data_IF_889533291699
#
_entry.id   IF_889533291699
#
_cell.length_a   1.000
_cell.length_b   1.000
_cell.length_c   1.000
_cell.angle_alpha   90.00
_cell.angle_beta   90.00
_cell.angle_gamma   90.00
#
_symmetry.space_group_name_H-M   'P 1'
#
loop_
_entity.id
_entity.type
_entity.pdbx_description
1 polymer ?
#
# COMPACT_ATOMS: atom_id res chain seq x y z
N UNK A 1 -39.57 33.41 10.78
CA UNK A 1 -39.39 32.02 10.18
C UNK A 1 -38.08 31.24 10.19
N UNK A 2 -37.55 31.17 11.34
CA UNK A 2 -36.68 30.47 11.91
C UNK A 2 -37.41 29.48 13.12
N UNK A 3 -38.17 29.39 13.61
CA UNK A 3 -38.22 28.35 14.55
C UNK A 3 -38.53 26.81 13.74
N UNK A 4 -38.87 26.60 12.38
CA UNK A 4 -39.21 25.28 12.02
C UNK A 4 -37.93 25.06 11.53
N UNK A 5 -36.83 25.54 11.01
CA UNK A 5 -35.70 24.81 10.87
C UNK A 5 -34.74 24.35 11.90
N UNK A 6 -35.18 24.88 13.70
CA UNK A 6 -34.69 24.29 14.67
C UNK A 6 -35.20 22.95 15.20
N UNK A 7 -36.68 23.34 14.70
CA UNK A 7 -37.24 21.58 15.47
C UNK A 7 -37.03 20.64 14.28
N UNK A 8 -36.55 21.04 12.71
CA UNK A 8 -36.39 20.03 12.30
C UNK A 8 -34.33 19.54 12.52
N UNK A 9 -33.70 20.40 12.95
CA UNK A 9 -32.72 19.63 12.87
C UNK A 9 -32.44 19.07 14.27
N UNK A 10 -33.27 19.15 15.65
CA UNK A 10 -33.31 18.47 16.64
C UNK A 10 -33.68 17.19 16.39
N UNK A 11 -35.48 16.92 15.49
CA UNK A 11 -35.66 16.14 15.03
C UNK A 11 -35.15 14.89 14.53
N UNK A 12 -33.63 15.18 13.62
CA UNK A 12 -32.64 14.27 12.76
C UNK A 12 -32.09 14.30 13.35
N UNK A 13 -31.67 14.73 14.49
CA UNK A 13 -30.25 14.44 15.59
C UNK A 13 -31.12 13.51 16.60
N UNK A 14 -32.19 13.61 17.10
CA UNK A 14 -32.95 12.63 17.77
C UNK A 14 -32.94 11.25 17.00
N UNK A 15 -33.33 11.16 15.66
CA UNK A 15 -33.55 9.93 15.11
C UNK A 15 -32.33 9.24 14.89
N UNK A 16 -31.24 10.11 14.43
CA UNK A 16 -29.82 9.97 14.35
C UNK A 16 -29.28 8.80 15.55
N UNK A 17 -29.71 9.50 16.79
CA UNK A 17 -29.40 8.78 18.08
C UNK A 17 -29.96 7.50 18.44
N UNK A 18 -31.60 7.48 18.25
CA UNK A 18 -31.77 6.60 18.35
C UNK A 18 -31.83 5.26 17.61
N UNK A 19 -30.96 5.54 15.96
CA UNK A 19 -30.56 4.48 15.11
C UNK A 19 -29.41 4.15 15.27
N UNK A 20 -28.31 5.03 15.75
CA UNK A 20 -27.28 4.54 16.44
C UNK A 20 -27.14 3.61 18.09
N UNK A 21 -28.10 3.86 18.87
CA UNK A 21 -28.44 2.93 20.00
C UNK A 21 -29.28 1.89 19.35
N UNK A 22 -29.83 2.02 18.50
CA UNK A 22 -30.83 0.36 18.06
C UNK A 22 -29.66 -0.22 17.37
N UNK A 23 -28.86 -0.19 16.43
CA UNK A 23 -27.87 -0.59 15.62
C UNK A 23 -26.75 -1.42 16.76
N UNK A 24 -26.48 -0.45 18.15
CA UNK A 24 -25.62 -1.60 18.85
C UNK A 24 -26.10 -2.30 19.68
N UNK A 25 -27.36 -2.37 20.04
CA UNK A 25 -27.90 -3.28 20.80
C UNK A 25 -28.66 -4.86 20.05
N UNK A 26 -29.01 -4.82 18.59
CA UNK A 26 -29.22 -5.94 18.36
C UNK A 26 -27.95 -6.45 16.93
N UNK A 27 -27.00 -7.40 17.44
CA UNK A 27 -26.46 -8.19 15.90
C UNK A 27 -26.77 -8.89 14.92
N UNK A 28 -28.43 -9.73 15.22
CA UNK A 28 -29.12 -10.04 14.17
C UNK A 28 -29.57 -9.28 13.25
N UNK A 29 -29.96 -8.12 13.04
CA UNK A 29 -30.77 -7.45 12.60
C UNK A 29 -29.74 -6.40 11.53
N UNK A 30 -28.57 -6.47 11.35
CA UNK A 30 -27.90 -5.58 10.88
C UNK A 30 -27.74 -6.45 9.08
N UNK A 31 -28.45 -7.83 8.80
CA UNK A 31 -27.87 -8.56 7.69
C UNK A 31 -29.51 -8.16 6.69
N UNK A 32 -30.21 -7.48 7.53
CA UNK A 32 -31.82 -7.63 6.51
C UNK A 32 -31.90 -5.57 6.19
N UNK A 33 -30.92 -4.97 6.66
CA UNK A 33 -31.08 -3.50 5.89
C UNK A 33 -30.19 -3.51 4.72
N UNK A 34 -29.13 -3.80 4.38
CA UNK A 34 -28.08 -4.16 3.35
C UNK A 34 -28.85 -4.02 2.10
N UNK A 35 -30.32 -4.25 1.94
CA UNK A 35 -30.59 -4.79 0.49
C UNK A 35 -31.99 -3.40 -0.26
N UNK A 36 -31.60 -2.61 0.15
CA UNK A 36 -32.08 -1.29 -0.52
C UNK A 36 -31.91 0.14 0.43
N UNK A 37 -31.27 0.30 1.08
CA UNK A 37 -30.58 1.51 0.94
C UNK A 37 -29.03 1.65 1.42
N UNK A 38 -28.50 2.17 0.40
CA UNK A 38 -26.67 2.24 0.41
C UNK A 38 -26.05 1.94 1.55
N UNK A 39 -24.56 1.34 1.43
CA UNK A 39 -24.28 0.79 2.56
C UNK A 39 -23.60 2.32 3.45
N UNK A 40 -24.03 2.19 4.39
CA UNK A 40 -23.53 3.59 5.02
C UNK A 40 -21.66 2.28 5.69
N UNK A 41 -20.75 3.49 4.68
CA UNK A 41 -19.59 2.93 5.11
C UNK A 41 -19.08 3.58 6.02
N UNK A 42 -18.48 3.08 7.42
CA UNK A 42 -17.92 4.07 8.13
C UNK A 42 -16.38 3.41 7.63
N UNK A 43 -15.70 4.86 7.60
CA UNK A 43 -14.36 5.08 7.52
C UNK A 43 -13.56 3.98 8.22
N UNK A 44 -12.49 2.88 8.69
CA UNK A 44 -11.60 1.91 9.51
C UNK A 44 -10.67 3.63 10.09
N UNK A 45 -10.82 3.52 11.26
CA UNK A 45 -9.81 4.50 11.98
C UNK A 45 -8.54 4.28 11.93
N UNK A 46 -7.99 2.45 11.29
CA UNK A 46 -6.41 2.72 10.90
C UNK A 46 -6.48 3.19 9.56
N UNK A 47 -7.51 3.38 8.59
CA UNK A 47 -6.98 3.84 7.62
C UNK A 47 -6.61 5.90 7.38
N UNK A 48 -7.68 6.30 8.93
CA UNK A 48 -7.29 7.87 9.19
C UNK A 48 -5.56 7.69 9.60
N UNK A 49 -5.63 6.58 10.85
CA UNK A 49 -4.31 7.04 11.03
C UNK A 49 -3.06 6.72 10.25
N UNK A 50 -3.82 6.03 9.07
CA UNK A 50 -2.41 6.57 7.87
C UNK A 50 -2.28 7.37 7.30
N UNK A 51 -3.41 7.86 7.02
CA UNK A 51 -3.49 9.20 6.20
C UNK A 51 -2.72 10.04 6.83
N UNK A 52 -2.97 10.25 8.22
CA UNK A 52 -2.50 11.44 9.09
C UNK A 52 -0.73 10.94 9.73
N UNK A 53 -0.50 9.56 9.08
CA UNK A 53 0.75 9.51 9.41
C UNK A 53 1.15 9.03 10.78
N UNK A 54 -0.26 8.81 11.50
CA UNK A 54 0.26 7.84 13.28
C UNK A 54 0.63 7.11 12.91
N UNK A 55 0.25 5.90 11.81
CA UNK A 55 0.77 4.92 12.13
C UNK A 55 1.50 4.29 10.53
N UNK A 56 2.79 3.92 10.63
CA UNK A 56 3.86 3.18 9.62
C UNK A 56 3.32 2.15 8.91
N UNK A 57 3.17 2.56 7.73
CA UNK A 57 3.23 1.25 6.54
C UNK A 57 4.41 0.30 6.06
N UNK A 58 4.73 -0.81 6.61
CA UNK A 58 5.48 -1.84 6.62
C UNK A 58 5.63 -2.67 5.72
N UNK A 59 4.46 -2.71 4.79
CA UNK A 59 4.65 -3.27 3.67
C UNK A 59 3.27 -3.03 2.67
N UNK A 60 3.63 -2.51 1.16
CA UNK A 60 2.53 -2.20 0.18
C UNK A 60 2.90 -3.36 -0.33
N UNK A 61 1.55 -4.07 -0.98
CA UNK A 61 1.73 -5.58 -1.44
C UNK A 61 0.70 -5.42 -2.71
N UNK A 62 0.55 -5.02 -3.90
CA UNK A 62 -0.17 -5.37 -4.98
C UNK A 62 0.17 -6.39 -6.33
N UNK A 63 -0.80 -6.74 -6.23
CA UNK A 63 -0.70 -8.16 -7.16
C UNK A 63 -2.07 -7.89 -8.15
N UNK A 64 -1.96 -9.22 -9.52
CA UNK A 64 -3.92 -8.83 -9.96
C UNK A 64 -4.83 -8.81 -9.73
N UNK A 65 -4.73 -9.99 -8.27
CA UNK A 65 -5.84 -10.37 -7.18
C UNK A 65 -5.83 -9.49 -6.41
N UNK A 66 -4.93 -8.71 -5.92
CA UNK A 66 -5.41 -8.12 -4.61
C UNK A 66 -3.98 -7.37 -4.34
N UNK A 67 -4.53 -6.12 -2.87
CA UNK A 67 -3.62 -5.07 -2.34
C UNK A 67 -3.55 -5.41 -1.02
N UNK A 68 -2.36 -5.42 -0.61
CA UNK A 68 -2.12 -6.16 0.86
C UNK A 68 -1.44 -4.84 1.59
N UNK A 69 -1.93 -4.04 2.37
CA UNK A 69 -1.30 -2.96 3.28
C UNK A 69 -1.14 -3.56 4.75
N UNK A 70 0.33 -3.80 5.32
CA UNK A 70 0.71 -3.93 6.57
C UNK A 70 0.99 -2.97 6.96
N UNK A 71 0.56 -2.37 8.51
CA UNK A 71 1.18 -1.58 9.03
C UNK A 71 1.75 -1.88 10.51
N UNK A 72 2.33 -0.89 10.90
CA UNK A 72 3.54 -1.36 12.14
C UNK A 72 2.36 -2.07 13.52
N UNK A 73 1.29 -1.38 13.68
CA UNK A 73 0.76 -1.90 14.27
C UNK A 73 -0.18 -3.39 14.17
N UNK A 74 0.39 -4.09 13.39
CA UNK A 74 -0.16 -5.45 13.25
C UNK A 74 -1.54 -5.50 12.34
N UNK A 75 -2.03 -4.28 11.56
CA UNK A 75 -2.98 -4.54 10.68
C UNK A 75 -2.74 -4.43 9.58
N UNK A 76 -3.99 -5.41 9.14
CA UNK A 76 -3.33 -5.63 7.65
C UNK A 76 -5.17 -5.67 6.82
N UNK A 77 -4.85 -4.98 5.96
CA UNK A 77 -6.22 -4.42 5.27
C UNK A 77 -5.37 -5.68 3.65
N UNK A 78 -6.56 -6.30 3.76
CA UNK A 78 -6.32 -7.46 2.17
C UNK A 78 -7.45 -6.92 1.36
N UNK A 79 -7.63 -6.39 0.42
CA UNK A 79 -8.03 -5.72 -0.68
C UNK A 79 -8.36 -6.48 -1.69
N UNK A 80 -8.81 -6.34 -2.53
CA UNK A 80 -9.23 -6.61 -3.75
C UNK A 80 -8.23 -5.83 -4.80
N UNK A 81 -7.82 -6.14 -5.76
CA UNK A 81 -7.23 -5.40 -6.96
C UNK A 81 -7.88 -4.36 -7.67
N UNK A 82 -9.32 -4.42 -7.40
CA UNK A 82 -10.52 -3.29 -8.11
C UNK A 82 -10.41 -1.79 -7.08
N UNK A 83 -10.36 -2.43 -5.93
CA UNK A 83 -9.42 -1.14 -5.23
C UNK A 83 -8.68 -0.09 -5.27
N UNK A 84 -8.18 -0.33 -6.56
CA UNK A 84 -7.19 0.47 -7.51
C UNK A 84 -8.12 0.85 -8.40
N UNK A 85 -7.89 2.56 -8.32
CA UNK A 85 -8.48 3.37 -9.16
C UNK A 85 -7.23 4.10 -10.05
N UNK A 86 -7.65 3.02 -11.45
CA UNK A 86 -6.40 3.64 -12.52
C UNK A 86 -6.98 5.15 -13.11
N UNK A 87 -8.16 5.32 -13.16
CA UNK A 87 -8.06 7.05 -13.15
C UNK A 87 -8.00 7.95 -12.68
N UNK A 88 -7.74 7.63 -11.17
CA UNK A 88 -7.60 8.85 -10.55
C UNK A 88 -6.39 8.62 -9.75
N UNK A 89 -5.53 7.03 -10.53
CA UNK A 89 -4.56 6.56 -9.66
C UNK A 89 -4.76 6.70 -7.96
N UNK A 90 -5.14 6.23 -7.15
CA UNK A 90 -5.72 6.08 -5.97
C UNK A 90 -6.12 4.76 -5.78
N UNK A 91 -6.31 4.64 -3.79
CA UNK A 91 -6.65 2.99 -3.52
C UNK A 91 -7.39 3.61 -2.75
N UNK A 92 -8.75 2.84 -2.87
CA UNK A 92 -9.89 3.21 -2.13
C UNK A 92 -9.79 2.40 -0.72
N UNK A 93 -9.52 2.77 0.47
CA UNK A 93 -9.73 2.21 1.19
C UNK A 93 -10.81 1.95 2.19
N UNK A 94 -11.78 1.12 1.29
CA UNK A 94 -13.26 1.14 2.43
C UNK A 94 -13.21 0.19 3.15
N UNK A 95 -12.20 -0.94 3.13
CA UNK A 95 -13.02 -2.42 3.91
C UNK A 95 -12.24 -1.73 5.51
N UNK A 96 -12.35 -2.28 6.48
CA UNK A 96 -11.44 -2.72 7.50
C UNK A 96 -10.69 -3.44 7.80
N UNK A 97 -9.45 -2.99 8.11
CA UNK A 97 -8.40 -3.71 8.65
C UNK A 97 -8.91 -5.00 9.68
N UNK A 98 -8.52 -5.75 9.38
CA UNK A 98 -7.62 -7.19 10.32
C UNK A 98 -6.61 -6.74 10.93
N UNK A 99 -6.58 -7.78 12.11
CA UNK A 99 -5.40 -7.55 13.04
C UNK A 99 -4.66 -8.51 12.24
N UNK A 100 -3.39 -8.96 12.59
CA UNK A 100 -2.64 -9.94 12.34
C UNK A 100 -2.74 -11.17 12.23
N UNK A 101 -3.28 -11.03 13.87
CA UNK A 101 -3.43 -12.62 14.87
C UNK A 101 -4.47 -12.96 14.66
N UNK A 102 -5.82 -12.05 13.74
CA UNK A 102 -6.86 -12.55 13.15
C UNK A 102 -7.08 -13.25 11.77
N UNK A 103 -6.26 -12.17 11.24
CA UNK A 103 -5.14 -13.05 9.83
C UNK A 103 -4.92 -14.20 9.17
N UNK A 104 -3.86 -13.88 9.99
CA UNK A 104 -2.65 -15.37 10.04
C UNK A 104 -2.82 -15.82 11.06
N UNK A 105 -3.55 -16.80 11.53
CA UNK A 105 -3.64 -17.11 13.21
C UNK A 105 -2.06 -18.17 13.22
N UNK A 106 -2.05 -18.75 12.19
CA UNK A 106 -0.61 -19.63 12.41
C UNK A 106 0.66 -18.97 12.38
N UNK A 107 0.92 -17.92 11.84
CA UNK A 107 1.71 -16.88 12.22
C UNK A 107 2.11 -16.24 13.24
N UNK A 108 0.86 -15.90 13.61
CA UNK A 108 0.51 -15.28 15.02
C UNK A 108 0.92 -16.12 16.17
N UNK A 109 0.73 -17.38 16.17
CA UNK A 109 0.87 -18.44 16.80
C UNK A 109 2.51 -18.88 16.63
N UNK A 110 2.99 -19.24 15.51
CA UNK A 110 4.54 -19.24 15.72
C UNK A 110 5.39 -18.78 16.61
N UNK A 111 5.95 -19.75 17.32
CA UNK A 111 7.25 -19.28 18.43
C UNK A 111 8.26 -18.47 18.34
N UNK A 112 8.75 -18.78 16.85
CA UNK A 112 9.53 -17.68 16.05
C UNK A 112 9.39 -16.39 15.82
N UNK A 113 8.13 -16.57 15.42
CA UNK A 113 7.55 -14.78 15.29
C UNK A 113 6.87 -14.10 15.99
N UNK A 114 6.48 -15.41 17.02
CA UNK A 114 6.41 -14.38 18.42
C UNK A 114 7.42 -13.61 19.31
N UNK A 115 8.77 -14.27 19.09
CA UNK A 115 10.04 -13.80 19.47
C UNK A 115 10.18 -12.70 18.67
N UNK A 116 10.06 -12.45 17.67
CA UNK A 116 10.41 -11.34 17.04
C UNK A 116 9.97 -10.35 16.88
N UNK A 117 8.48 -10.37 16.70
CA UNK A 117 7.56 -9.10 16.94
C UNK A 117 7.76 -7.70 17.30
N UNK A 118 8.19 -8.27 18.62
CA UNK A 118 8.67 -6.58 19.06
C UNK A 118 9.97 -5.72 18.16
N UNK A 119 10.61 -6.13 17.50
CA UNK A 119 11.93 -5.87 16.73
C UNK A 119 12.08 -5.97 16.02
N UNK A 120 10.92 -6.38 14.54
CA UNK A 120 11.21 -6.35 13.56
C UNK A 120 10.92 -4.89 12.80
N UNK A 121 11.96 -4.32 12.15
CA UNK A 121 11.49 -3.01 11.39
C UNK A 121 11.12 -2.35 10.17
N UNK A 122 11.30 -3.63 8.92
CA UNK A 122 11.02 -3.83 7.82
C UNK A 122 10.37 -5.52 7.61
N UNK A 123 9.15 -5.45 7.03
CA UNK A 123 8.76 -6.82 6.34
C UNK A 123 8.84 -5.96 4.40
N UNK A 124 9.91 -7.15 3.86
CA UNK A 124 9.85 -7.31 2.62
C UNK A 124 8.85 -8.66 2.39
N UNK A 125 8.97 -9.00 1.05
CA UNK A 125 8.15 -9.89 0.20
C UNK A 125 8.49 -10.15 -0.71
N UNK A 126 7.80 -11.48 -1.08
CA UNK A 126 8.33 -11.78 -2.34
C UNK A 126 6.99 -12.07 -3.05
N UNK A 127 6.63 -12.42 -4.45
CA UNK A 127 5.70 -12.68 -5.36
C UNK A 127 6.23 -13.72 -6.17
N UNK A 128 6.01 -15.31 -5.83
CA UNK A 128 6.58 -16.25 -6.73
C UNK A 128 6.01 -17.22 -7.74
N UNK A 129 6.73 -17.64 -8.64
CA UNK A 129 6.32 -17.99 -9.72
C UNK A 129 5.15 -18.60 -10.07
N UNK A 130 4.58 -19.31 -8.76
CA UNK A 130 3.32 -19.20 -9.05
C UNK A 130 1.92 -18.44 -8.36
N UNK A 131 2.95 -16.68 -8.19
CA UNK A 131 1.82 -15.80 -7.46
C UNK A 131 1.29 -15.50 -6.19
N UNK A 132 2.42 -17.00 -5.39
CA UNK A 132 2.09 -16.85 -4.08
C UNK A 132 2.43 -15.54 -3.47
N UNK A 133 2.09 -14.35 -2.53
CA UNK A 133 2.82 -13.79 -1.40
C UNK A 133 3.43 -14.59 -0.20
N UNK A 134 4.90 -13.92 -0.30
CA UNK A 134 5.48 -14.15 1.13
C UNK A 134 5.67 -13.22 1.38
N UNK A 135 5.22 -13.05 2.88
CA UNK A 135 6.06 -12.35 4.00
C UNK A 135 6.86 -12.35 4.60
N UNK A 136 8.27 -11.66 4.54
CA UNK A 136 9.35 -12.04 4.89
C UNK A 136 9.65 -11.01 6.26
N UNK A 137 9.68 -11.69 7.29
CA UNK A 137 9.88 -10.93 8.15
C UNK A 137 11.35 -11.17 8.75
N UNK A 138 12.14 -10.34 8.07
CA UNK A 138 13.73 -10.17 8.33
C UNK A 138 14.08 -10.07 9.81
N UNK A 139 15.49 -11.08 10.59
CA UNK A 139 15.92 -10.59 11.56
C UNK A 139 17.22 -10.02 11.44
N UNK A 140 18.25 -9.19 12.25
CA UNK A 140 19.05 -8.36 11.81
C UNK A 140 19.98 -9.29 11.37
N UNK A 141 21.42 -8.64 10.76
CA UNK A 141 22.37 -10.20 10.24
C UNK A 141 22.92 -10.69 11.24
N UNK A 142 23.53 -10.29 12.29
CA UNK A 142 24.08 -11.03 13.33
C UNK A 142 22.87 -11.69 14.65
N UNK A 143 21.84 -11.85 14.39
CA UNK A 143 20.96 -12.52 14.85
C UNK A 143 20.87 -14.06 15.33
N UNK A 144 20.75 -14.69 15.80
CA UNK A 144 21.21 -16.58 16.03
C UNK A 144 20.59 -17.03 15.22
N UNK A 145 19.14 -16.31 15.02
CA UNK A 145 18.35 -17.17 14.58
C UNK A 145 17.84 -16.76 13.13
N UNK A 146 17.41 -17.04 11.81
CA UNK A 146 17.10 -16.14 10.61
C UNK A 146 15.93 -15.95 10.96
N UNK A 147 15.53 -15.16 9.73
CA UNK A 147 14.05 -14.56 10.03
C UNK A 147 12.82 -15.61 9.62
N UNK A 148 11.59 -15.22 9.14
CA UNK A 148 10.42 -16.07 9.01
C UNK A 148 10.02 -15.74 7.60
N UNK A 149 9.63 -16.66 6.67
CA UNK A 149 8.78 -16.75 5.62
C UNK A 149 7.78 -17.12 5.60
N UNK A 150 6.73 -16.18 5.06
CA UNK A 150 5.20 -16.82 5.43
C UNK A 150 4.31 -16.37 4.21
N UNK A 151 3.81 -17.44 3.80
CA UNK A 151 2.81 -17.46 2.62
C UNK A 151 1.32 -17.56 2.62
N UNK A 152 1.04 -15.90 2.23
CA UNK A 152 0.00 -15.49 2.58
C UNK A 152 -1.19 -16.38 2.10
N UNK A 153 -1.57 -17.15 1.56
CA UNK A 153 -2.37 -18.18 1.14
C UNK A 153 -2.56 -19.36 1.48
N UNK A 154 -1.45 -20.11 1.71
CA UNK A 154 -1.37 -21.27 2.40
C UNK A 154 -1.17 -21.59 3.60
N UNK A 155 -0.62 -20.54 3.91
CA UNK A 155 -0.24 -20.67 5.85
C UNK A 155 1.32 -21.54 6.11
N UNK A 156 1.68 -21.47 5.00
CA UNK A 156 3.22 -22.34 5.11
C UNK A 156 4.24 -21.41 6.04
N UNK A 157 4.84 -21.83 6.62
CA UNK A 157 5.84 -21.09 7.21
C UNK A 157 7.09 -21.55 7.03
N UNK A 158 8.37 -21.38 6.61
CA UNK A 158 9.71 -21.52 6.43
C UNK A 158 10.73 -20.54 7.11
N UNK A 159 12.30 -21.06 7.43
CA UNK A 159 13.33 -20.40 7.91
C UNK A 159 13.40 -19.19 6.51
N UNK A 160 13.35 -17.91 6.98
CA UNK A 160 13.58 -16.95 5.91
C UNK A 160 15.01 -16.14 6.18
N UNK A 161 15.02 -14.91 6.03
CA UNK A 161 16.19 -14.38 5.51
C UNK A 161 16.81 -13.57 6.62
N UNK A 162 18.22 -13.30 6.97
CA UNK A 162 18.93 -11.99 7.89
C UNK A 162 19.22 -11.32 6.90
N UNK A 163 18.77 -9.70 7.33
CA UNK A 163 19.07 -8.87 6.85
C UNK A 163 20.62 -8.71 6.38
N UNK A 164 20.67 -8.55 5.44
CA UNK A 164 22.09 -8.33 4.87
C UNK A 164 22.73 -6.68 5.52
N UNK A 165 24.31 -6.40 5.67
CA UNK A 165 24.70 -5.46 6.29
C UNK A 165 24.90 -4.13 5.66
N UNK A 166 24.49 -4.73 3.89
CA UNK A 166 23.87 -3.38 3.56
C UNK A 166 22.55 -3.09 3.16
N UNK A 167 21.56 -3.51 3.62
CA UNK A 167 20.44 -3.64 2.81
C UNK A 167 19.70 -2.30 3.34
N UNK A 168 19.58 -1.71 1.88
CA UNK A 168 19.11 -0.59 1.67
C UNK A 168 18.02 -0.78 0.71
N UNK A 169 17.79 -1.95 0.63
CA UNK A 169 16.57 -2.44 -0.21
C UNK A 169 15.13 -2.66 0.24
N UNK A 170 14.54 -1.75 -0.90
CA UNK A 170 13.22 -1.38 -1.01
C UNK A 170 12.31 -2.45 -1.79
N UNK A 171 11.29 -3.20 -1.31
CA UNK A 171 10.70 -4.64 -2.15
C UNK A 171 9.27 -3.53 -2.98
N UNK A 172 9.66 -3.37 -4.22
CA UNK A 172 8.08 -2.75 -4.74
C UNK A 172 8.02 -3.98 -5.48
N UNK A 173 6.12 -4.16 -5.30
CA UNK A 173 5.57 -4.55 -5.79
C UNK A 173 4.99 -4.45 -7.35
N UNK A 174 4.73 -5.43 -8.05
CA UNK A 174 3.93 -5.34 -9.27
C UNK A 174 3.15 -6.12 -9.64
N UNK A 175 1.59 -5.40 -10.20
CA UNK A 175 1.06 -6.50 -11.07
C UNK A 175 1.45 -7.29 -12.10
N UNK A 176 2.74 -7.34 -12.12
CA UNK A 176 3.14 -8.26 -13.23
C UNK A 176 3.39 -9.57 -12.73
N UNK A 177 3.05 -10.75 -13.11
CA UNK A 177 3.03 -12.23 -12.72
C UNK A 177 4.84 -12.34 -12.55
N UNK A 178 5.24 -12.70 -11.37
CA UNK A 178 6.77 -13.16 -10.73
C UNK A 178 7.58 -12.44 -11.28
N UNK A 179 7.45 -10.87 -11.54
CA UNK A 179 8.03 -9.90 -10.93
C UNK A 179 8.25 -9.36 -10.01
N UNK A 180 9.10 -8.58 -9.66
CA UNK A 180 9.39 -7.23 -8.71
C UNK A 180 10.22 -6.37 -8.78
N UNK A 181 10.13 -5.41 -8.84
CA UNK A 181 11.25 -4.24 -8.22
C UNK A 181 11.77 -4.02 -7.00
N UNK A 182 13.15 -3.38 -7.12
CA UNK A 182 14.45 -3.49 -6.03
C UNK A 182 14.42 -2.29 -6.14
N UNK A 183 14.53 -1.64 -5.04
CA UNK A 183 15.18 -0.04 -4.83
C UNK A 183 16.45 -0.29 -3.98
N UNK A 184 17.56 0.79 -4.22
CA UNK A 184 18.36 0.76 -3.47
C UNK A 184 18.55 2.37 -3.28
N UNK A 185 19.21 3.16 -1.63
CA UNK A 185 18.73 4.33 -1.68
C UNK A 185 20.10 4.72 -1.06
N UNK A 186 21.19 3.98 -0.65
CA UNK A 186 22.20 4.08 -0.29
C UNK A 186 23.45 5.08 -0.49
N UNK A 187 23.07 5.33 -1.92
CA UNK A 187 24.19 5.94 -3.13
C UNK A 187 23.11 6.17 -4.03
N UNK A 188 22.25 7.75 -3.95
CA UNK A 188 21.47 7.35 -5.13
C UNK A 188 20.17 6.25 -5.28
N UNK A 189 19.31 7.14 -6.03
CA UNK A 189 18.21 5.92 -5.98
C UNK A 189 18.43 5.08 -7.34
N UNK A 190 18.28 3.77 -7.31
CA UNK A 190 18.83 2.97 -8.17
C UNK A 190 18.04 1.70 -8.26
N UNK A 191 17.09 1.94 -9.16
CA UNK A 191 15.67 0.38 -9.55
C UNK A 191 16.59 -0.13 -10.27
N UNK A 192 16.17 -1.89 -9.89
CA UNK A 192 16.07 -2.76 -10.81
C UNK A 192 15.19 -3.66 -10.44
N UNK A 193 14.60 -4.54 -12.06
CA UNK A 193 13.75 -5.24 -12.01
C UNK A 193 13.91 -7.13 -11.79
N UNK A 194 13.38 -7.69 -10.70
CA UNK A 194 13.76 -8.81 -10.32
C UNK A 194 12.70 -9.98 -10.64
N UNK A 195 13.32 -11.20 -11.62
CA UNK A 195 12.08 -12.06 -12.15
C UNK A 195 12.18 -13.30 -11.01
N UNK A 196 11.28 -13.41 -10.17
CA UNK A 196 11.28 -14.44 -9.09
C UNK A 196 10.96 -16.04 -9.88
N UNK A 197 10.89 -16.52 -11.01
CA UNK A 197 11.12 -17.19 -11.74
C UNK A 197 12.14 -17.90 -12.09
N UNK A 198 13.42 -17.40 -11.82
CA UNK A 198 14.79 -18.10 -12.08
C UNK A 198 15.19 -18.52 -11.02
N UNK A 199 14.59 -20.15 -10.56
CA UNK A 199 15.08 -21.42 -10.53
C UNK A 199 16.04 -21.47 -11.39
N UNK A 200 17.20 -21.40 -10.98
CA UNK A 200 18.41 -21.77 -11.61
C UNK A 200 19.66 -22.25 -10.00
N UNK A 201 19.53 -23.73 -10.10
CA UNK A 201 20.20 -24.81 -9.40
C UNK A 201 21.16 -23.99 -8.25
N UNK A 202 20.63 -25.19 -7.10
CA UNK A 202 21.65 -25.52 -5.87
C UNK A 202 22.07 -24.60 -4.93
N UNK A 203 21.62 -23.26 -5.28
CA UNK A 203 22.25 -21.96 -4.27
C UNK A 203 20.73 -21.21 -3.96
N UNK A 204 20.13 -21.03 -2.97
CA UNK A 204 18.79 -20.74 -2.72
C UNK A 204 18.83 -18.82 -2.68
N UNK A 205 19.74 -18.56 -3.19
CA UNK A 205 20.06 -17.25 -3.80
C UNK A 205 18.96 -16.83 -5.07
N UNK A 206 17.94 -16.21 -4.99
CA UNK A 206 16.95 -15.41 -5.70
C UNK A 206 18.05 -14.07 -6.72
N UNK A 207 18.30 -14.69 -7.70
CA UNK A 207 19.19 -13.93 -8.29
C UNK A 207 18.91 -12.20 -8.82
N UNK A 208 19.09 -11.31 -8.01
CA UNK A 208 18.96 -10.21 -7.89
C UNK A 208 20.12 -10.02 -8.62
N UNK A 209 19.59 -9.76 -10.59
CA UNK A 209 19.96 -9.02 -12.10
C UNK A 209 20.45 -7.87 -11.17
N UNK A 210 22.40 -7.69 -10.70
CA UNK A 210 23.01 -7.11 -10.45
C UNK A 210 22.95 -5.38 -11.47
N UNK A 211 22.57 -5.61 -12.34
CA UNK A 211 21.97 -4.23 -12.74
C UNK A 211 20.64 -3.37 -12.70
N UNK A 212 21.12 -2.86 -11.93
CA UNK A 212 20.08 -1.61 -11.41
C UNK A 212 20.57 -0.37 -12.22
N UNK A 213 19.32 0.24 -12.45
CA UNK A 213 19.12 1.81 -13.43
C UNK A 213 19.12 3.26 -12.08
N UNK A 214 19.63 4.08 -12.44
CA UNK A 214 19.79 5.06 -11.34
C UNK A 214 18.81 6.26 -11.98
N UNK A 215 18.08 6.56 -11.00
CA UNK A 215 17.25 8.32 -11.23
C UNK A 215 17.92 9.10 -10.80
N UNK A 216 18.05 9.80 -12.09
CA UNK A 216 18.36 10.95 -12.64
C UNK A 216 17.57 12.40 -12.20
N UNK A 217 17.84 13.45 -12.19
CA UNK A 217 17.22 15.35 -12.73
C UNK A 217 17.98 15.85 -13.69
N UNK A 218 17.26 16.61 -14.34
CA UNK A 218 18.01 17.70 -15.17
C UNK A 218 18.62 18.46 -14.39
N UNK A 219 18.09 19.44 -13.44
CA UNK A 219 18.85 20.48 -12.46
C UNK A 219 17.94 19.92 -11.29
N UNK A 220 19.17 20.74 -10.16
CA UNK A 220 18.59 20.64 -9.17
C UNK A 220 17.50 21.60 -8.24
N UNK A 221 16.31 21.21 -8.90
CA UNK A 221 15.02 22.27 -8.59
C UNK A 221 13.99 21.40 -8.63
N UNK A 222 12.64 21.76 -8.26
CA UNK A 222 11.83 20.85 -8.02
C UNK A 222 10.66 20.64 -8.99
N UNK A 223 10.98 21.67 -10.22
CA UNK A 223 10.55 20.95 -11.54
C UNK A 223 11.00 20.15 -12.36
N UNK A 224 12.19 19.81 -12.11
CA UNK A 224 12.93 19.10 -12.48
C UNK A 224 12.06 17.79 -13.02
N UNK A 225 12.43 17.00 -14.27
CA UNK A 225 11.90 16.00 -14.85
C UNK A 225 13.03 14.76 -14.22
N UNK A 226 12.61 13.60 -14.21
CA UNK A 226 13.32 12.30 -13.86
C UNK A 226 13.79 11.85 -14.94
N UNK A 227 14.78 10.99 -14.91
CA UNK A 227 14.88 9.99 -16.28
C UNK A 227 15.97 9.06 -15.52
N UNK A 228 15.89 7.88 -16.66
CA UNK A 228 16.42 6.49 -15.62
C UNK A 228 17.95 6.60 -16.46
N UNK A 229 18.99 6.24 -16.18
CA UNK A 229 20.30 5.60 -16.30
C UNK A 229 20.84 4.73 -16.22
N UNK A 230 20.99 3.52 -16.72
CA UNK A 230 21.63 2.04 -16.43
C UNK A 230 23.22 2.54 -16.55
N UNK A 231 23.75 3.07 -15.57
CA UNK A 231 25.62 3.08 -15.16
C UNK A 231 25.94 1.77 -15.13
N UNK A 232 26.95 1.88 -15.41
CA UNK A 232 28.28 0.84 -14.22
C UNK A 232 27.87 1.07 -13.12
N UNK A 233 27.92 0.14 -12.04
CA UNK A 233 27.39 0.38 -10.78
C UNK A 233 28.24 1.18 -10.13
N UNK A 234 29.16 1.94 -10.52
CA UNK A 234 29.80 2.99 -9.79
C UNK A 234 29.46 4.17 -9.64
N UNK A 235 29.17 4.93 -10.90
CA UNK A 235 28.36 5.69 -11.61
C UNK A 235 26.96 6.63 -11.08
N UNK A 236 27.32 7.90 -10.35
CA UNK A 236 26.05 8.20 -10.00
C UNK A 236 25.87 9.40 -11.14
N UNK A 237 24.04 9.91 -10.55
CA UNK A 237 24.34 11.08 -11.57
C UNK A 237 24.52 12.42 -11.75
N UNK A 238 26.09 12.41 -11.10
CA UNK A 238 26.87 13.86 -10.85
C UNK A 238 27.95 14.28 -11.53
N UNK A 239 27.46 14.47 -12.89
CA UNK A 239 27.76 14.50 -13.97
C UNK A 239 27.13 15.62 -14.98
N UNK A 240 27.36 17.00 -15.71
CA UNK A 240 27.30 17.36 -17.11
C UNK A 240 25.59 18.04 -16.31
N UNK A 241 25.75 18.57 -15.16
CA UNK A 241 24.34 19.06 -14.69
C UNK A 241 23.07 17.98 -14.11
N UNK A 242 23.49 17.07 -14.73
CA UNK A 242 22.76 16.06 -13.81
C UNK A 242 22.62 15.92 -12.52
N UNK A 243 21.49 15.30 -11.18
CA UNK A 243 21.77 15.14 -10.10
C UNK A 243 20.72 14.23 -9.54
N UNK A 244 21.49 13.68 -8.86
CA UNK A 244 20.80 12.19 -8.18
C UNK A 244 19.32 12.56 -7.40
N UNK A 245 18.20 11.80 -7.85
CA UNK A 245 16.89 12.01 -6.81
C UNK A 245 17.54 11.75 -5.24
N UNK A 246 16.38 12.86 -4.76
CA UNK A 246 16.35 12.48 -2.85
C UNK A 246 14.90 11.45 -3.06
N UNK A 247 14.95 11.10 -2.67
CA UNK A 247 13.34 10.48 -2.43
C UNK A 247 13.49 9.34 -0.76
N UNK A 248 12.66 10.10 0.14
CA UNK A 248 12.82 9.16 1.63
C UNK A 248 11.54 8.20 1.36
N UNK A 249 11.93 7.27 0.40
CA UNK A 249 11.03 6.18 -0.21
C UNK A 249 11.02 5.48 1.15
N UNK A 250 10.00 4.79 1.66
CA UNK A 250 9.63 3.75 2.69
C UNK A 250 8.89 2.52 1.78
N UNK A 251 7.72 2.88 0.73
CA UNK A 251 7.38 1.58 0.11
C UNK A 251 7.10 1.74 -1.24
N UNK A 252 6.39 1.00 -2.27
CA UNK A 252 5.76 1.15 -3.12
C UNK A 252 5.13 -0.07 -4.12
N UNK A 253 4.55 0.55 -5.43
CA UNK A 253 4.17 -0.62 -6.15
C UNK A 253 3.85 0.20 -7.68
N UNK A 254 3.63 -1.10 -8.43
CA UNK A 254 3.48 -0.85 -10.13
C UNK A 254 1.92 -1.58 -10.38
N UNK A 255 0.84 -0.45 -10.47
CA UNK A 255 -0.06 -1.51 -11.18
C UNK A 255 -0.30 -0.28 -12.30
N UNK A 256 -1.31 -0.61 -13.22
CA UNK A 256 -1.78 -0.35 -14.72
C UNK A 256 -0.73 0.78 -14.97
N UNK A 257 0.37 0.27 -14.88
CA UNK A 257 1.52 0.76 -16.19
C UNK A 257 2.26 1.86 -15.36
N UNK A 258 2.28 2.37 -13.68
CA UNK A 258 2.45 3.51 -13.19
C UNK A 258 2.93 3.25 -12.13
N UNK A 259 4.19 3.95 -11.47
CA UNK A 259 5.08 3.68 -10.38
C UNK A 259 4.02 4.29 -9.41
N UNK A 260 3.92 3.87 -8.08
CA UNK A 260 3.29 4.70 -6.95
C UNK A 260 4.80 4.43 -6.06
N UNK A 261 4.99 5.69 -5.60
CA UNK A 261 6.65 5.14 -4.83
C UNK A 261 6.08 5.90 -3.58
N UNK A 262 5.77 5.34 -2.57
CA UNK A 262 5.50 5.76 -0.89
C UNK A 262 6.60 6.41 -0.69
N UNK A 263 6.58 7.46 0.26
CA UNK A 263 8.00 8.52 0.47
C UNK A 263 6.96 9.12 1.69
N UNK A 264 7.67 9.66 2.83
CA UNK A 264 7.69 9.91 4.15
C UNK A 264 6.99 11.92 3.41
N UNK A 265 6.94 12.46 2.01
CA UNK A 265 5.89 13.15 1.89
C UNK A 265 5.19 13.19 1.19
N UNK A 266 4.64 11.53 1.21
CA UNK A 266 3.68 11.61 -0.07
C UNK A 266 3.44 10.12 -1.10
N UNK A 267 3.28 10.58 -2.23
CA UNK A 267 3.15 9.65 -3.17
C UNK A 267 3.86 10.24 -4.71
N UNK A 268 4.64 9.53 -4.96
CA UNK A 268 5.37 10.02 -6.42
C UNK A 268 5.07 9.11 -7.62
N UNK A 269 4.02 9.59 -8.46
CA UNK A 269 3.42 8.39 -9.22
C UNK A 269 4.05 9.40 -10.60
N UNK A 270 4.38 8.55 -11.64
CA UNK A 270 5.15 8.35 -13.15
C UNK A 270 4.82 7.09 -13.44
N UNK A 271 5.12 7.33 -14.90
CA UNK A 271 4.72 5.73 -16.12
C UNK A 271 5.71 5.05 -15.39
N UNK A 272 5.69 3.54 -15.66
CA UNK A 272 6.54 2.24 -15.96
C UNK A 272 7.34 2.55 -16.84
N UNK A 273 7.02 2.82 -17.55
CA UNK A 273 7.93 2.68 -19.05
C UNK A 273 9.13 3.34 -19.02
N UNK A 274 9.29 4.77 -18.07
CA UNK A 274 10.52 5.23 -18.12
C UNK A 274 11.69 4.07 -17.48
N UNK A 275 11.14 3.19 -17.26
CA UNK A 275 12.44 2.18 -16.78
C UNK A 275 13.12 1.46 -17.87
N UNK A 276 11.95 1.40 -19.13
CA UNK A 276 12.75 0.71 -19.83
C UNK A 276 12.91 1.99 -20.81
N UNK A 277 12.99 3.11 -20.86
CA UNK A 277 13.61 4.28 -21.85
C UNK A 277 14.41 5.18 -21.53
N UNK A 278 16.23 5.00 -21.50
CA UNK A 278 17.16 5.45 -21.23
C UNK A 278 16.98 6.73 -21.72
N UNK A 279 17.39 7.47 -20.34
CA UNK A 279 17.53 9.00 -20.69
C UNK A 279 16.32 10.02 -21.50
N UNK A 280 14.87 9.41 -21.20
CA UNK A 280 13.84 10.09 -21.52
C UNK A 280 13.45 10.61 -20.46
N UNK A 281 13.41 11.94 -20.31
CA UNK A 281 12.55 13.07 -19.63
C UNK A 281 11.56 12.56 -19.29
N UNK A 282 10.88 12.66 -17.69
CA UNK A 282 9.53 12.35 -17.43
C UNK A 282 8.98 13.24 -16.38
N UNK A 283 7.61 13.68 -16.34
CA UNK A 283 7.36 14.72 -15.10
C UNK A 283 7.37 13.53 -14.00
N UNK A 284 7.12 14.01 -12.59
CA UNK A 284 6.75 12.96 -11.51
C UNK A 284 5.43 14.03 -11.28
N UNK A 285 4.30 13.51 -10.62
CA UNK A 285 2.97 13.67 -9.99
C UNK A 285 3.43 13.41 -8.30
N UNK A 286 3.31 14.18 -7.60
CA UNK A 286 3.51 14.26 -6.40
C UNK A 286 1.70 14.22 -5.49
N UNK A 287 1.44 13.70 -4.49
CA UNK A 287 0.49 13.91 -4.12
C UNK A 287 0.23 12.93 -2.62
N UNK A 288 -0.22 14.03 -1.81
CA UNK A 288 -0.49 13.41 -0.41
C UNK A 288 -1.12 12.12 0.18
N UNK A 289 -0.86 11.74 1.52
CA UNK A 289 -1.23 10.27 1.27
C UNK A 289 -2.96 10.49 1.84
N UNK A 290 -3.03 11.65 1.85
CA UNK A 290 -5.12 11.54 1.73
C UNK A 290 -5.67 11.58 0.72
N UNK A 291 -4.68 12.30 -0.71
CA UNK A 291 -5.34 12.52 -1.56
C UNK A 291 -5.15 11.00 -2.50
N UNK A 292 -4.30 10.58 -2.06
CA UNK A 292 -4.20 8.73 -2.48
C UNK A 292 -4.47 7.34 -1.87
N UNK A 293 -4.53 7.64 -0.76
CA UNK A 293 -5.66 6.70 -0.12
C UNK A 293 -6.88 7.20 0.22
N UNK A 294 -7.53 7.36 -0.52
CA UNK A 294 -8.99 7.39 -0.69
C UNK A 294 -9.82 6.87 0.62
N UNK A 295 -10.15 8.23 0.96
CA UNK A 295 -11.29 7.05 2.36
C UNK A 295 -12.43 7.91 2.15
N UNK A 296 -13.75 6.97 1.54
CA UNK A 296 -15.17 8.02 1.12
C UNK A 296 -15.90 7.64 2.46
N UNK A 297 -16.51 8.62 3.23
CA UNK A 297 -17.42 8.69 3.91
C UNK A 297 -18.74 8.95 3.19
N UNK A 298 -19.22 8.27 3.12
CA UNK A 298 -20.26 8.05 2.55
C UNK A 298 -21.22 8.56 3.23
N UNK A 299 -21.77 9.85 3.07
CA UNK A 299 -23.10 10.42 3.46
C UNK A 299 -24.14 10.37 2.55
N UNK A 300 -24.69 9.70 1.74
CA UNK A 300 -26.00 9.50 0.82
C UNK A 300 -27.43 10.15 2.08
N UNK A 301 -27.77 11.76 1.52
CA UNK A 301 -28.86 12.28 2.25
C UNK A 301 -29.38 12.05 0.93
N UNK A 302 -30.76 11.74 1.38
CA UNK A 302 -31.80 11.08 0.70
C UNK A 302 -32.65 12.26 0.20
N UNK A 303 -32.29 13.16 -1.37
CA UNK A 303 -33.06 14.10 -2.35
C UNK A 303 -33.18 12.98 -3.62
N UNK A 304 -33.58 12.11 -3.36
CA UNK A 304 -34.93 11.57 -4.69
C UNK A 304 -36.05 10.42 -4.15
N UNK A 305 -36.87 11.18 -3.34
CA UNK A 305 -38.58 10.51 -3.57
C UNK A 305 -39.05 11.73 -2.33
N UNK A 306 -39.64 12.98 -2.97
CA UNK A 306 -40.97 13.34 -2.32
C UNK A 306 -40.84 15.23 -2.94
N UNK A 307 -41.37 14.98 -4.54
CA UNK A 307 -42.14 16.48 -4.79
C UNK A 307 -42.76 15.64 -6.67
N UNK A 308 -43.13 14.62 -6.32
CA UNK A 308 -44.25 14.27 -7.88
C UNK A 308 -45.86 13.53 -6.96
N UNK A 309 -46.10 14.25 -6.81
CA UNK A 309 -47.70 13.83 -6.03
C UNK A 309 -48.40 14.87 -5.69
N UNK A 310 -49.41 15.33 -6.17
CA UNK A 310 -50.97 16.02 -5.93
C UNK A 310 -51.09 16.78 -4.87
N UNK A 311 -51.47 18.46 -5.98
CA UNK A 311 -52.64 19.02 -5.85
C UNK A 311 -53.51 19.18 -6.83
N UNK A 312 -54.30 19.12 -7.18
CA UNK A 312 -55.36 20.30 -7.55
C UNK A 312 -56.39 20.36 -6.45
N UNK A 313 -57.21 21.77 -6.59
CA UNK A 313 -57.75 22.72 -5.77
C UNK A 313 -56.86 23.87 -4.89
#
# INVERSE_FOLDING_TARGET
MVPLLKLGLTLVSLIIVELIAVVESNTTMVSFLAINYGTIIIPDEKCEQIVQKEIEILAIIVTKKKILILTSDYHVFDLSANFYDSTTNTVNLFQKSTLMSDKYPKLWLDSKFDSMKSTFKDVRFIIDYKNDIWLCFLTPFLAPNSGINYNVYNGEIVDGWHQQKHDAEIFISTDIDSYQYVVRTNEGIKFNMINTISKNSDNDDYYINKRFSTVCKYFDNADSKIYFKQFSPYENCENNGHFDVDWSIINGFVTDGFFHIVTTKGVLIFKEQIFHRQFTPFPVKQRSLQEFFYVQFLFQFIQRNHFSGLLPF
#
